data_IF_865758799830
#
_entry.id   IF_865758799830
#
_cell.length_a   1.000
_cell.length_b   1.000
_cell.length_c   1.000
_cell.angle_alpha   90.00
_cell.angle_beta   90.00
_cell.angle_gamma   90.00
#
_symmetry.space_group_name_H-M   'P 1'
#
loop_
_entity.id
_entity.type
_entity.pdbx_description
1 polymer ?
#
# COMPACT_ATOMS: atom_id res chain seq x y z
N UNK A 1 2.90 28.24 17.00
CA UNK A 1 4.25 28.22 16.78
C UNK A 1 4.63 27.68 15.17
N UNK A 2 4.98 28.56 14.64
CA UNK A 2 5.19 28.56 13.16
C UNK A 2 6.28 27.31 12.23
N UNK A 3 5.28 26.95 11.90
CA UNK A 3 5.93 26.38 10.24
C UNK A 3 6.82 26.82 9.74
N UNK A 4 7.80 25.83 9.40
CA UNK A 4 8.95 26.63 8.25
C UNK A 4 8.93 25.32 7.24
N UNK A 5 9.06 25.60 5.99
CA UNK A 5 9.24 24.63 5.03
C UNK A 5 10.69 24.47 4.79
N UNK A 6 11.14 23.52 4.59
CA UNK A 6 12.11 22.85 3.90
C UNK A 6 13.06 21.70 4.20
N UNK A 7 11.68 20.51 3.41
CA UNK A 7 12.72 19.55 2.66
C UNK A 7 11.83 18.74 1.43
N UNK A 8 10.87 19.38 0.64
CA UNK A 8 10.94 19.24 -0.63
C UNK A 8 11.48 19.04 -2.00
N UNK A 9 12.53 18.68 -1.91
CA UNK A 9 13.75 18.97 -2.92
C UNK A 9 14.29 17.52 -3.22
N UNK A 10 14.16 16.44 -2.58
CA UNK A 10 14.88 15.16 -2.94
C UNK A 10 13.89 14.18 -3.60
N UNK A 11 12.55 14.39 -4.22
CA UNK A 11 11.80 14.03 -5.23
C UNK A 11 12.62 13.64 -6.83
N UNK A 12 13.22 12.09 -6.52
CA UNK A 12 13.38 11.54 -8.12
C UNK A 12 12.67 10.57 -8.49
N UNK A 13 11.99 10.67 -9.91
CA UNK A 13 10.56 9.93 -9.84
C UNK A 13 10.97 8.35 -10.39
N UNK A 14 10.91 7.86 -10.25
CA UNK A 14 10.99 5.70 -10.45
C UNK A 14 11.11 5.96 -12.52
N UNK A 15 12.11 5.36 -12.65
CA UNK A 15 12.45 5.18 -14.10
C UNK A 15 11.46 5.09 -14.84
N UNK A 16 10.48 5.58 -15.72
CA UNK A 16 9.69 5.36 -17.12
C UNK A 16 10.07 3.98 -17.44
N UNK A 17 9.76 3.14 -17.24
CA UNK A 17 9.73 1.84 -18.14
C UNK A 17 8.46 1.46 -18.71
N UNK A 18 8.21 1.33 -20.16
CA UNK A 18 7.03 1.08 -20.49
C UNK A 18 7.35 -0.55 -20.66
N UNK A 19 6.45 -0.93 -19.70
CA UNK A 19 6.22 -2.84 -19.84
C UNK A 19 5.34 -2.58 -18.57
N UNK A 20 4.11 -3.39 -18.51
CA UNK A 20 3.32 -3.97 -17.42
C UNK A 20 3.68 -4.84 -17.32
N UNK A 21 4.90 -5.50 -16.61
CA UNK A 21 5.57 -6.64 -16.39
C UNK A 21 5.59 -6.77 -14.90
N UNK A 22 4.27 -8.10 -14.02
CA UNK A 22 4.56 -8.54 -12.84
C UNK A 22 5.70 -8.52 -11.99
N UNK A 23 4.92 -7.11 -11.04
CA UNK A 23 5.53 -7.07 -9.74
C UNK A 23 5.68 -8.81 -8.77
N UNK A 24 5.18 -9.08 -8.81
CA UNK A 24 4.87 -10.58 -8.65
C UNK A 24 6.11 -11.66 -8.23
N UNK A 25 6.73 -11.64 -9.74
CA UNK A 25 7.34 -12.50 -10.32
C UNK A 25 8.77 -11.59 -9.96
N UNK A 26 9.21 -10.64 -9.16
CA UNK A 26 10.12 -9.68 -8.56
C UNK A 26 10.28 -10.24 -7.34
N UNK A 27 9.41 -10.47 -6.53
CA UNK A 27 9.47 -10.41 -5.08
C UNK A 27 9.96 -12.21 -5.14
N UNK A 28 9.05 -12.92 -6.13
CA UNK A 28 9.28 -14.69 -5.48
C UNK A 28 10.56 -14.59 -5.92
N UNK A 29 11.58 -14.25 -7.36
CA UNK A 29 12.39 -14.19 -7.73
C UNK A 29 13.62 -13.35 -6.37
N UNK A 30 13.27 -12.84 -5.80
CA UNK A 30 14.12 -12.27 -4.52
C UNK A 30 14.39 -13.58 -3.51
N UNK A 31 13.31 -13.61 -3.17
CA UNK A 31 13.01 -14.71 -2.19
C UNK A 31 13.72 -15.82 -2.56
N UNK A 32 13.16 -16.72 -3.45
CA UNK A 32 13.93 -17.70 -4.19
C UNK A 32 15.19 -17.39 -4.24
N UNK A 33 16.18 -16.50 -5.05
CA UNK A 33 17.63 -16.23 -5.02
C UNK A 33 18.24 -16.43 -3.17
N UNK A 34 17.48 -15.58 -2.67
CA UNK A 34 18.00 -15.55 -0.82
C UNK A 34 17.99 -16.62 -0.52
N UNK A 35 17.02 -17.64 -0.77
CA UNK A 35 17.05 -19.14 0.00
C UNK A 35 17.72 -19.84 -0.56
N UNK A 36 18.00 -19.76 -1.91
CA UNK A 36 18.95 -20.89 -2.87
C UNK A 36 20.36 -20.30 -2.77
N UNK A 37 21.18 -19.33 -2.34
CA UNK A 37 22.54 -19.00 -2.21
C UNK A 37 22.88 -19.32 -0.78
N UNK A 38 22.63 -20.17 -0.50
CA UNK A 38 23.28 -20.61 1.05
C UNK A 38 24.59 -20.84 1.09
N UNK A 39 25.84 -19.90 1.47
CA UNK A 39 27.18 -19.97 1.86
C UNK A 39 26.76 -20.98 3.47
N UNK A 40 27.13 -22.44 3.26
CA UNK A 40 27.13 -23.05 4.16
C UNK A 40 27.96 -23.02 4.75
N UNK A 41 28.33 -22.45 6.24
CA UNK A 41 29.29 -22.80 7.16
C UNK A 41 28.33 -22.93 8.60
N UNK A 42 29.07 -24.51 9.11
CA UNK A 42 28.54 -25.20 10.18
C UNK A 42 26.91 -25.64 10.50
N UNK A 43 26.69 -26.66 10.23
CA UNK A 43 25.33 -27.62 10.67
C UNK A 43 25.08 -27.27 12.05
N UNK A 44 23.99 -26.79 11.91
CA UNK A 44 22.59 -26.86 12.83
C UNK A 44 21.54 -27.15 12.39
N UNK A 45 21.51 -28.02 13.56
CA UNK A 45 19.83 -28.45 13.09
C UNK A 45 18.92 -27.40 12.61
N UNK A 46 18.41 -27.62 11.47
CA UNK A 46 17.75 -26.48 10.61
C UNK A 46 16.52 -27.39 10.85
N UNK A 47 15.47 -26.59 11.15
CA UNK A 47 14.21 -26.97 10.48
C UNK A 47 14.47 -27.63 9.32
N UNK A 48 13.51 -28.42 8.88
CA UNK A 48 13.27 -29.11 7.16
C UNK A 48 12.93 -27.87 6.54
N UNK A 49 12.25 -27.07 7.11
CA UNK A 49 12.33 -26.20 6.00
C UNK A 49 12.65 -24.92 6.75
N UNK A 50 13.20 -23.71 5.74
CA UNK A 50 13.66 -22.50 6.76
C UNK A 50 12.48 -21.71 7.02
N UNK A 51 12.46 -20.88 7.78
CA UNK A 51 11.35 -19.76 8.34
C UNK A 51 11.53 -18.58 7.82
N UNK A 52 10.54 -17.82 6.99
CA UNK A 52 10.51 -16.46 7.14
C UNK A 52 9.12 -15.67 8.16
N UNK A 53 9.52 -14.62 8.73
CA UNK A 53 8.83 -14.14 9.13
C UNK A 53 8.18 -12.49 8.26
N UNK A 54 6.94 -12.65 8.21
CA UNK A 54 6.31 -11.74 7.57
C UNK A 54 5.76 -10.81 8.90
N UNK A 55 6.31 -9.62 8.62
CA UNK A 55 5.55 -8.34 9.78
C UNK A 55 4.46 -7.96 8.63
N UNK A 56 3.45 -7.90 9.11
CA UNK A 56 2.06 -6.92 8.67
C UNK A 56 1.74 -5.60 9.10
N UNK A 57 1.68 -5.11 8.92
CA UNK A 57 1.33 -3.56 9.19
C UNK A 57 0.13 -3.56 9.75
N UNK A 58 -1.13 -4.39 8.75
CA UNK A 58 -2.46 -4.49 9.50
C UNK A 58 -2.74 -5.93 10.01
N UNK A 59 -4.37 -5.89 9.74
CA UNK A 59 -5.23 -7.48 10.70
C UNK A 59 -5.12 -8.24 9.10
N UNK A 60 -4.96 -9.59 9.59
CA UNK A 60 -5.65 -10.32 8.86
C UNK A 60 -7.33 -10.53 8.85
N UNK A 61 -8.09 -10.34 7.81
CA UNK A 61 -9.83 -10.07 7.13
C UNK A 61 -9.30 -8.49 6.80
N UNK A 62 -8.29 -7.74 6.65
CA UNK A 62 -8.34 -6.89 5.62
C UNK A 62 -7.82 -7.13 4.38
N UNK A 63 -8.95 -6.78 2.94
CA UNK A 63 -8.47 -7.81 1.92
C UNK A 63 -7.30 -7.53 1.48
N UNK A 64 -6.72 -5.94 1.62
CA UNK A 64 -5.09 -6.01 1.14
C UNK A 64 -4.11 -6.73 1.57
N UNK A 65 -4.14 -6.89 2.83
CA UNK A 65 -2.63 -7.80 3.78
C UNK A 65 -3.52 -9.59 3.22
N UNK A 66 -4.73 -9.59 3.17
CA UNK A 66 -5.20 -10.95 2.77
C UNK A 66 -4.72 -11.52 1.09
N UNK A 67 -4.72 -10.67 0.19
CA UNK A 67 -4.08 -10.69 -0.88
C UNK A 67 -2.73 -10.61 -0.42
N UNK A 68 -1.96 -10.46 -0.01
CA UNK A 68 -0.78 -10.51 0.20
C UNK A 68 -0.48 -12.05 0.79
N UNK A 69 -1.40 -11.65 1.97
CA UNK A 69 -0.77 -13.70 2.12
C UNK A 69 -1.01 -14.40 1.39
N UNK A 70 -2.06 -14.74 1.07
CA UNK A 70 -2.23 -15.33 -0.32
C UNK A 70 -1.12 -15.41 -1.47
N UNK A 71 -0.85 -14.49 -1.46
CA UNK A 71 0.61 -14.62 -2.67
C UNK A 71 1.59 -14.90 -2.33
N UNK A 72 2.53 -14.87 -1.33
CA UNK A 72 3.13 -15.15 -0.69
C UNK A 72 2.94 -16.46 -0.39
N UNK A 73 1.61 -17.21 -0.07
CA UNK A 73 1.85 -18.79 0.46
C UNK A 73 2.12 -19.43 -1.06
N UNK A 74 1.00 -18.85 -1.67
CA UNK A 74 1.00 -19.60 -3.05
C UNK A 74 2.61 -19.25 -3.93
N UNK A 75 3.52 -17.81 -3.58
CA UNK A 75 4.49 -18.28 -4.25
C UNK A 75 5.62 -18.92 -3.45
N UNK A 76 5.29 -18.88 -2.07
CA UNK A 76 6.55 -19.98 -1.26
C UNK A 76 6.37 -21.44 -1.44
N UNK A 77 4.92 -21.42 -1.48
CA UNK A 77 4.86 -22.97 -1.08
C UNK A 77 5.37 -24.28 0.09
N UNK A 78 5.87 -24.72 -0.46
CA UNK A 78 6.53 -26.14 0.46
C UNK A 78 8.10 -25.48 0.69
N UNK A 79 8.34 -24.32 0.34
CA UNK A 79 10.44 -24.15 0.19
C UNK A 79 10.42 -23.30 1.68
N UNK A 80 9.63 -22.73 2.60
CA UNK A 80 9.27 -22.26 3.45
C UNK A 80 8.11 -22.52 4.35
N UNK A 81 8.55 -22.32 5.61
CA UNK A 81 7.65 -22.19 6.53
C UNK A 81 7.11 -20.32 7.09
N UNK A 82 5.75 -20.14 6.69
CA UNK A 82 5.50 -17.93 7.02
C UNK A 82 5.05 -18.55 8.15
N UNK A 83 5.83 -17.44 8.80
CA UNK A 83 5.66 -16.84 10.37
C UNK A 83 5.01 -15.68 10.50
N UNK A 84 3.96 -15.76 10.15
CA UNK A 84 3.12 -14.08 10.41
C UNK A 84 2.79 -13.23 11.75
N UNK A 85 3.33 -12.39 11.65
CA UNK A 85 3.06 -11.04 12.68
C UNK A 85 1.92 -10.26 12.44
N UNK A 86 0.97 -9.90 12.76
CA UNK A 86 0.34 -8.67 12.57
C UNK A 86 0.83 -7.62 13.95
N UNK A 87 0.36 -6.27 13.01
CA UNK A 87 0.73 -4.99 13.90
C UNK A 87 -0.46 -4.06 14.05
N UNK A 88 -1.27 -4.67 13.71
CA UNK A 88 -3.22 -4.06 13.81
C UNK A 88 -2.69 -2.64 13.47
N UNK A 89 -2.09 -1.38 13.10
CA UNK A 89 -1.72 -0.40 13.56
C UNK A 89 -3.11 0.52 12.74
N UNK A 90 -3.65 0.12 12.01
CA UNK A 90 -5.12 0.97 11.40
C UNK A 90 -6.29 -0.30 12.50
N UNK A 91 -6.36 -0.88 13.43
CA UNK A 91 -7.60 -1.50 13.90
C UNK A 91 -7.08 -0.85 15.41
N UNK A 92 -5.83 -0.60 15.44
CA UNK A 92 -5.72 -0.12 17.30
C UNK A 92 -4.18 1.41 16.92
N UNK A 93 -4.87 1.91 16.54
CA UNK A 93 -4.14 3.21 16.74
C UNK A 93 -3.69 4.09 17.68
N UNK A 94 -3.97 3.27 18.96
CA UNK A 94 -4.06 4.21 20.44
C UNK A 94 -2.38 4.24 20.79
N UNK A 95 -1.79 5.11 21.00
CA UNK A 95 -0.39 4.55 21.17
C UNK A 95 0.29 3.79 22.65
N UNK A 96 1.18 3.48 23.29
CA UNK A 96 1.17 2.81 24.34
C UNK A 96 1.90 1.39 24.25
N UNK A 97 1.08 0.40 22.75
CA UNK A 97 1.18 -0.33 22.69
C UNK A 97 3.06 -1.29 21.96
N UNK A 98 3.75 -0.30 21.68
CA UNK A 98 5.21 -0.23 20.92
C UNK A 98 5.75 -1.66 21.77
N UNK A 99 6.10 -1.53 23.57
CA UNK A 99 7.10 -2.30 23.74
C UNK A 99 6.18 -3.61 23.55
N UNK A 100 5.22 -3.54 23.75
CA UNK A 100 4.04 -5.07 23.39
C UNK A 100 4.60 -5.42 22.10
N UNK A 101 4.22 -4.70 21.03
CA UNK A 101 4.83 -4.92 19.83
C UNK A 101 6.26 -5.67 19.84
N UNK A 102 6.91 -4.85 19.95
CA UNK A 102 8.31 -5.25 20.32
C UNK A 102 8.86 -6.76 20.87
N UNK A 103 8.29 -7.15 22.15
CA UNK A 103 8.16 -8.15 22.60
C UNK A 103 7.59 -9.26 21.90
N UNK A 104 6.76 -9.13 21.33
CA UNK A 104 6.27 -10.07 20.26
C UNK A 104 6.98 -10.59 19.13
N UNK A 105 7.55 -9.12 18.40
CA UNK A 105 8.02 -9.51 17.35
C UNK A 105 9.69 -9.84 17.80
N UNK A 106 10.55 -9.66 19.07
CA UNK A 106 11.37 -10.47 19.15
C UNK A 106 11.44 -12.04 19.53
N UNK A 107 10.25 -12.40 20.44
CA UNK A 107 10.08 -13.47 20.46
C UNK A 107 9.75 -14.44 19.80
N UNK A 108 9.13 -13.92 18.53
CA UNK A 108 8.67 -14.55 17.24
C UNK A 108 10.28 -14.64 16.09
N UNK A 109 11.17 -13.63 16.65
CA UNK A 109 12.05 -13.77 15.73
C UNK A 109 12.99 -14.73 16.48
N UNK A 110 13.29 -14.54 17.55
CA UNK A 110 13.92 -15.30 18.92
C UNK A 110 13.81 -16.99 18.35
N UNK A 111 12.72 -17.53 18.26
CA UNK A 111 11.85 -18.79 18.21
C UNK A 111 11.86 -19.27 16.92
N UNK A 112 11.81 -18.77 15.42
CA UNK A 112 11.48 -18.57 14.52
C UNK A 112 13.05 -18.76 14.05
N UNK A 113 13.92 -17.86 14.14
CA UNK A 113 15.85 -17.48 13.44
C UNK A 113 15.20 -17.21 12.20
N UNK A 114 14.46 -16.46 11.86
CA UNK A 114 14.19 -16.45 10.12
C UNK A 114 15.44 -16.36 9.33
N UNK A 115 15.45 -16.97 8.24
CA UNK A 115 16.09 -16.71 7.17
C UNK A 115 15.97 -15.31 5.95
N UNK A 116 14.60 -14.86 6.46
CA UNK A 116 14.15 -13.80 5.66
C UNK A 116 13.38 -12.89 6.33
N UNK A 117 13.06 -12.13 6.68
CA UNK A 117 11.90 -11.36 7.17
C UNK A 117 11.35 -10.05 6.08
N UNK A 118 9.88 -10.54 5.87
CA UNK A 118 9.37 -9.98 5.21
C UNK A 118 8.59 -9.11 5.45
N UNK A 119 8.53 -7.90 4.99
CA UNK A 119 7.80 -6.48 5.56
C UNK A 119 6.67 -5.63 4.60
N UNK A 120 5.16 -5.92 5.28
CA UNK A 120 4.19 -5.39 4.78
C UNK A 120 3.81 -3.95 4.65
N UNK A 121 3.64 -3.25 4.02
CA UNK A 121 3.33 -1.38 4.50
C UNK A 121 4.50 -0.97 5.21
N UNK A 122 4.23 0.60 4.97
CA UNK A 122 5.51 1.21 5.89
C UNK A 122 5.58 1.23 7.13
N UNK A 123 4.72 0.95 7.90
CA UNK A 123 5.11 0.69 9.24
C UNK A 123 5.71 -0.63 9.56
N UNK A 124 5.41 -1.60 9.40
CA UNK A 124 5.91 -3.23 9.23
C UNK A 124 7.61 -2.52 8.88
N UNK A 125 7.56 -2.16 7.71
CA UNK A 125 9.07 -1.61 6.71
C UNK A 125 9.64 -0.89 8.31
N UNK A 126 9.49 0.78 8.67
CA UNK A 126 9.79 1.17 9.60
C UNK A 126 10.27 0.13 10.92
N UNK A 127 9.15 -0.38 11.26
CA UNK A 127 9.15 -0.83 12.51
C UNK A 127 10.19 -1.65 12.63
N UNK A 128 10.40 -2.90 11.54
CA UNK A 128 11.76 -3.55 11.92
C UNK A 128 13.01 -3.37 11.47
N UNK A 129 13.19 -2.09 10.71
CA UNK A 129 14.35 -1.22 10.56
C UNK A 129 14.61 -0.65 11.54
N UNK A 130 14.15 -0.05 12.30
CA UNK A 130 14.45 0.29 14.00
C UNK A 130 14.45 -0.31 14.89
N UNK A 131 14.32 -1.88 14.63
CA UNK A 131 14.56 -3.02 15.20
C UNK A 131 15.44 -4.05 15.02
N UNK A 132 16.28 -4.05 13.96
CA UNK A 132 16.94 -4.63 12.98
C UNK A 132 17.50 -5.54 14.16
N UNK A 133 18.63 -5.14 15.23
CA UNK A 133 19.16 -5.93 16.03
C UNK A 133 18.87 -6.85 16.92
N UNK A 134 17.51 -6.48 17.18
CA UNK A 134 16.17 -8.07 17.68
C UNK A 134 16.30 -9.33 16.60
N UNK A 135 17.05 -9.14 15.20
CA UNK A 135 16.99 -10.34 14.64
C UNK A 135 18.41 -11.26 14.12
N UNK A 136 18.28 -12.18 13.92
CA UNK A 136 19.72 -12.88 13.68
C UNK A 136 20.73 -12.11 12.95
N UNK A 137 22.00 -12.12 13.19
CA UNK A 137 23.08 -10.91 12.70
C UNK A 137 23.25 -11.52 11.03
N UNK A 138 22.91 -10.12 10.19
CA UNK A 138 22.81 -10.35 8.36
C UNK A 138 21.41 -10.87 8.21
N UNK A 139 20.37 -10.64 8.63
CA UNK A 139 19.38 -11.47 8.21
C UNK A 139 18.62 -10.61 7.09
N UNK A 140 18.37 -10.97 6.09
CA UNK A 140 17.77 -9.85 5.05
C UNK A 140 16.22 -9.37 4.91
N UNK A 141 15.98 -8.28 4.50
CA UNK A 141 14.54 -7.70 5.23
C UNK A 141 14.06 -7.66 3.53
N UNK A 142 12.73 -7.84 3.31
CA UNK A 142 12.45 -8.00 1.65
C UNK A 142 11.37 -7.41 2.16
N UNK A 143 10.78 -6.08 1.47
CA UNK A 143 9.96 -5.28 1.44
C UNK A 143 8.73 -5.44 0.36
N UNK A 144 7.24 -5.49 0.52
CA UNK A 144 6.00 -5.28 -0.21
C UNK A 144 4.86 -4.38 0.01
N UNK A 145 4.83 -3.72 -0.77
CA UNK A 145 3.47 -2.61 -0.03
C UNK A 145 4.04 -1.39 0.39
N UNK A 146 5.42 -0.79 0.09
CA UNK A 146 6.16 0.40 0.49
C UNK A 146 5.31 1.35 -0.45
N UNK A 147 4.79 2.64 0.23
CA UNK A 147 4.44 3.52 -0.73
C UNK A 147 5.16 4.38 -1.51
N UNK A 148 6.34 4.44 -0.88
CA UNK A 148 7.80 5.41 -1.33
C UNK A 148 8.92 5.32 -0.54
N UNK A 149 9.78 5.30 -0.95
CA UNK A 149 11.29 4.91 -0.62
C UNK A 149 11.62 6.32 -0.66
N UNK A 150 11.91 7.15 0.88
CA UNK A 150 12.78 8.41 0.36
C UNK A 150 14.05 8.51 0.71
N UNK A 151 14.66 7.34 0.84
CA UNK A 151 16.48 7.37 0.72
C UNK A 151 16.47 5.42 0.16
N UNK A 152 17.62 5.56 -0.29
CA UNK A 152 17.91 4.01 -0.57
C UNK A 152 18.10 3.04 0.51
N UNK A 153 17.23 1.40 0.62
CA UNK A 153 17.09 0.97 0.84
C UNK A 153 18.65 0.54 2.54
N UNK A 154 18.54 0.38 3.40
CA UNK A 154 19.77 0.36 4.08
C UNK A 154 20.42 -1.39 3.08
N UNK A 155 21.51 -1.79 3.72
CA UNK A 155 22.22 -2.76 3.12
C UNK A 155 21.39 -3.94 3.54
N UNK A 156 21.55 -5.11 2.78
CA UNK A 156 20.56 -6.31 3.09
C UNK A 156 19.11 -6.24 2.96
N UNK A 157 18.74 -4.69 2.52
CA UNK A 157 16.92 -4.94 2.70
C UNK A 157 16.99 -4.20 1.07
N UNK A 158 15.63 -4.69 0.32
CA UNK A 158 15.11 -4.57 -1.11
C UNK A 158 13.91 -5.04 -1.03
N UNK A 159 12.93 -4.61 -2.13
CA UNK A 159 11.93 -5.20 -2.23
C UNK A 159 10.61 -4.41 -3.27
N UNK A 160 9.65 -4.35 -3.02
CA UNK A 160 8.69 -3.76 -4.14
C UNK A 160 7.83 -2.72 -3.57
N UNK A 161 7.79 -2.07 -3.98
CA UNK A 161 7.57 -0.71 -3.90
C UNK A 161 5.59 -0.57 -4.63
N UNK A 162 4.69 -0.45 -3.46
CA UNK A 162 3.69 -0.29 -3.83
C UNK A 162 3.46 1.30 -5.34
N UNK A 163 3.51 0.85 -6.43
CA UNK A 163 3.21 1.87 -7.22
C UNK A 163 1.97 2.15 -8.01
N UNK A 164 1.00 2.86 -7.62
CA UNK A 164 -0.02 3.06 -7.91
C UNK A 164 -0.08 3.56 -9.49
N UNK A 165 -0.66 3.51 -10.41
CA UNK A 165 -0.83 3.75 -11.74
C UNK A 165 -1.95 5.01 -11.91
N UNK A 166 -1.92 5.95 -11.02
CA UNK A 166 -2.64 7.17 -11.56
C UNK A 166 -3.18 7.53 -12.84
N UNK A 167 -1.18 8.02 -13.92
CA UNK A 167 -1.57 8.40 -15.08
C UNK A 167 -2.31 7.39 -16.37
N UNK A 168 -1.86 6.18 -15.71
CA UNK A 168 -3.03 5.48 -16.74
C UNK A 168 -4.40 5.08 -16.06
N UNK A 169 -4.61 5.90 -14.74
CA UNK A 169 -6.05 5.34 -14.89
C UNK A 169 -6.78 6.82 -15.09
N UNK A 170 -6.16 7.74 -15.04
CA UNK A 170 -6.32 9.41 -15.65
C UNK A 170 -6.70 9.13 -17.38
N UNK A 171 -5.68 8.70 -17.44
CA UNK A 171 -5.67 8.29 -19.16
C UNK A 171 -6.76 7.14 -19.48
N UNK A 172 -7.28 6.36 -18.85
CA UNK A 172 -7.87 5.85 -19.31
C UNK A 172 -9.48 6.44 -18.74
N UNK A 173 -10.15 7.20 -17.62
CA UNK A 173 -11.01 7.92 -17.45
C UNK A 173 -11.30 8.79 -19.16
N UNK A 174 -10.28 9.48 -19.48
CA UNK A 174 -10.28 10.53 -20.67
C UNK A 174 -10.85 9.45 -21.65
N UNK A 175 -10.33 8.68 -21.96
CA UNK A 175 -10.51 7.67 -23.23
C UNK A 175 -11.63 7.14 -23.02
N UNK A 176 -12.64 6.54 -21.78
CA UNK A 176 -14.31 6.29 -22.05
C UNK A 176 -15.16 7.34 -21.63
N UNK A 177 -14.78 8.44 -21.24
CA UNK A 177 -15.55 9.90 -21.09
C UNK A 177 -14.91 11.40 -21.58
N UNK A 178 -14.98 10.73 -23.12
CA UNK A 178 -14.11 11.90 -23.82
C UNK A 178 -15.15 13.49 -23.57
N UNK A 179 -14.63 14.59 -23.40
CA UNK A 179 -15.32 15.97 -23.40
C UNK A 179 -14.31 16.61 -22.08
N UNK A 180 -14.67 17.60 -22.29
CA UNK A 180 -14.07 18.37 -20.43
C UNK A 180 -15.00 18.28 -19.76
N UNK A 181 -14.45 17.04 -18.69
CA UNK A 181 -14.85 16.66 -17.41
C UNK A 181 -13.87 17.06 -16.16
N UNK A 182 -14.86 17.53 -15.14
CA UNK A 182 -13.73 17.90 -14.32
C UNK A 182 -13.53 16.58 -13.36
N UNK A 183 -12.53 16.46 -12.59
CA UNK A 183 -12.24 15.46 -12.14
C UNK A 183 -12.31 15.40 -10.42
N UNK A 184 -13.50 14.74 -9.74
CA UNK A 184 -14.00 14.67 -8.29
C UNK A 184 -12.96 14.00 -7.91
N UNK A 185 -12.09 14.56 -6.89
CA UNK A 185 -10.58 13.39 -6.06
C UNK A 185 -11.33 13.45 -4.85
N UNK A 186 -11.80 11.95 -4.07
CA UNK A 186 -12.13 11.63 -3.39
C UNK A 186 -10.80 11.06 -2.48
N UNK A 187 -10.46 11.95 -1.59
CA UNK A 187 -9.56 11.44 -0.73
C UNK A 187 -9.31 11.78 0.62
N UNK A 188 -8.90 11.03 1.72
CA UNK A 188 -8.84 11.50 3.31
C UNK A 188 -7.29 11.88 3.53
N UNK A 189 -7.35 12.25 4.59
CA UNK A 189 -6.31 13.06 5.18
C UNK A 189 -5.05 11.92 5.73
N UNK A 190 -5.44 10.67 5.66
CA UNK A 190 -4.98 9.77 6.48
C UNK A 190 -3.37 9.68 5.87
N UNK A 191 -2.31 8.78 6.09
CA UNK A 191 -0.86 8.55 5.66
C UNK A 191 -1.07 7.66 4.01
N UNK A 192 -1.93 7.17 4.02
CA UNK A 192 -1.77 6.67 2.17
C UNK A 192 -2.82 8.19 1.66
N UNK A 193 -3.51 8.85 2.21
CA UNK A 193 -4.07 9.69 1.65
C UNK A 193 -3.28 10.93 1.17
N UNK A 194 -2.73 11.37 2.27
CA UNK A 194 -1.12 12.11 1.92
C UNK A 194 0.01 11.33 0.79
N UNK A 195 0.20 10.21 1.10
CA UNK A 195 0.64 9.68 -0.25
C UNK A 195 0.33 10.07 -2.00
N UNK A 196 -1.38 9.42 -1.53
CA UNK A 196 -2.19 9.38 -2.70
C UNK A 196 -2.26 10.78 -3.04
N UNK A 197 -1.85 11.77 -2.56
CA UNK A 197 -2.05 13.51 -2.83
C UNK A 197 -0.73 13.89 -3.12
N UNK A 198 0.19 12.91 -2.81
CA UNK A 198 1.47 14.05 -3.34
C UNK A 198 1.52 13.15 -5.35
N UNK A 199 1.16 12.14 -5.04
CA UNK A 199 1.62 11.40 -5.95
C UNK A 199 0.80 11.93 -7.30
N UNK A 200 -0.51 12.14 -7.02
CA UNK A 200 -1.77 12.68 -7.84
C UNK A 200 -1.09 13.98 -8.23
N UNK A 201 -0.73 14.97 -7.53
CA UNK A 201 0.02 16.33 -7.88
C UNK A 201 0.98 16.43 -8.70
N UNK A 202 2.05 15.48 -8.60
CA UNK A 202 2.91 14.89 -9.96
C UNK A 202 2.59 14.67 -11.12
N UNK A 203 1.46 13.91 -11.09
CA UNK A 203 0.68 12.81 -12.50
C UNK A 203 0.11 14.27 -12.84
N UNK A 204 -0.47 14.94 -12.23
CA UNK A 204 -1.25 15.87 -12.70
C UNK A 204 -0.87 17.25 -13.30
N UNK A 205 0.28 17.86 -12.65
CA UNK A 205 1.00 18.72 -13.19
C UNK A 205 2.11 18.67 -14.53
N UNK A 206 2.03 16.87 -14.50
CA UNK A 206 2.77 16.61 -15.56
C UNK A 206 1.92 16.45 -17.00
N UNK A 207 0.44 16.51 -17.17
CA UNK A 207 -0.77 16.67 -18.25
C UNK A 207 -0.38 17.51 -19.00
N UNK A 208 -0.49 16.83 -20.30
CA UNK A 208 -0.36 18.25 -21.68
C UNK A 208 -2.00 18.90 -21.22
N UNK A 209 -2.81 18.21 -20.74
CA UNK A 209 -3.88 18.80 -20.93
C UNK A 209 -4.35 18.46 -19.21
N UNK A 210 -4.71 19.94 -18.36
CA UNK A 210 -4.96 19.99 -17.17
C UNK A 210 -6.52 19.64 -16.94
N UNK A 211 -6.79 19.29 -15.64
CA UNK A 211 -7.92 18.64 -15.00
C UNK A 211 -8.36 20.02 -14.53
N UNK A 212 -10.07 19.94 -14.71
CA UNK A 212 -10.79 20.96 -13.78
C UNK A 212 -10.88 20.05 -12.33
N UNK A 213 -10.63 20.12 -11.31
CA UNK A 213 -10.17 19.35 -10.01
C UNK A 213 -11.74 19.87 -9.29
N UNK A 214 -12.11 18.94 -8.25
CA UNK A 214 -12.74 19.12 -6.99
C UNK A 214 -12.28 18.32 -5.96
N UNK A 215 -12.39 18.94 -4.79
CA UNK A 215 -11.63 17.76 -3.73
C UNK A 215 -12.45 17.51 -2.85
N UNK A 216 -12.52 16.43 -2.40
CA UNK A 216 -13.44 15.88 -1.70
C UNK A 216 -12.78 14.30 -0.56
N UNK A 217 -13.29 14.49 0.66
CA UNK A 217 -12.78 13.82 1.41
C UNK A 217 -11.98 14.29 2.87
N UNK A 218 -11.82 15.43 2.72
CA UNK A 218 -11.04 16.57 4.31
C UNK A 218 -12.45 16.81 5.09
N UNK A 219 -13.78 16.47 4.65
CA UNK A 219 -15.05 16.80 5.33
C UNK A 219 -15.66 15.61 6.55
N UNK A 220 -16.44 15.61 6.73
CA UNK A 220 -17.67 14.82 7.46
C UNK A 220 -18.14 13.45 6.34
N UNK A 221 -18.11 12.43 6.17
CA UNK A 221 -18.62 11.58 5.52
C UNK A 221 -19.73 11.83 4.81
N UNK A 222 -20.71 12.26 5.72
CA UNK A 222 -22.00 12.85 5.34
C UNK A 222 -22.21 14.13 4.52
N UNK A 223 -21.12 15.24 4.86
CA UNK A 223 -20.65 16.00 3.66
C UNK A 223 -20.26 15.61 2.77
N UNK A 224 -19.51 14.88 2.30
CA UNK A 224 -18.83 14.11 1.49
C UNK A 224 -20.06 13.28 0.46
N UNK A 225 -20.79 12.41 1.13
CA UNK A 225 -21.58 11.50 0.68
C UNK A 225 -23.07 13.22 0.12
N UNK A 226 -23.06 14.31 0.40
CA UNK A 226 -24.32 14.95 -0.25
C UNK A 226 -23.43 15.63 -1.94
N UNK A 227 -21.67 15.99 -1.33
CA UNK A 227 -21.11 16.14 -2.29
C UNK A 227 -21.33 15.21 -3.33
N UNK A 228 -21.04 14.10 -3.49
CA UNK A 228 -20.80 13.00 -4.70
C UNK A 228 -22.60 12.76 -4.90
N UNK A 229 -23.64 12.80 -4.22
CA UNK A 229 -25.14 13.15 -4.78
C UNK A 229 -25.07 13.84 -5.79
N UNK A 230 -24.16 15.38 -5.34
CA UNK A 230 -25.05 16.54 -6.09
C UNK A 230 -24.31 16.71 -7.61
N UNK A 231 -23.41 15.59 -7.80
CA UNK A 231 -22.71 15.69 -9.27
C UNK A 231 -23.36 15.25 -10.61
N UNK A 232 -22.42 16.23 -11.54
CA UNK A 232 -22.74 16.22 -12.87
C UNK A 232 -22.93 15.05 -13.57
N UNK A 233 -23.55 14.30 -13.92
CA UNK A 233 -22.97 12.98 -14.89
C UNK A 233 -22.61 13.44 -15.81
N UNK A 234 -22.83 14.53 -16.70
CA UNK A 234 -22.39 14.92 -18.23
C UNK A 234 -21.20 15.89 -17.87
N UNK A 235 -20.37 15.82 -16.99
CA UNK A 235 -19.58 16.78 -16.71
C UNK A 235 -18.17 16.68 -15.32
N UNK A 236 -18.92 15.41 -14.80
CA UNK A 236 -18.36 15.31 -13.49
C UNK A 236 -17.88 13.40 -13.74
N UNK A 237 -16.65 13.10 -13.11
CA UNK A 237 -15.97 11.83 -13.06
C UNK A 237 -14.99 11.92 -11.87
N UNK A 238 -15.26 10.62 -11.05
CA UNK A 238 -14.73 10.60 -9.82
C UNK A 238 -13.55 9.71 -9.76
N UNK A 239 -12.81 9.54 -9.68
CA UNK A 239 -11.17 9.24 -8.74
C UNK A 239 -11.71 9.21 -7.20
N UNK A 240 -11.86 7.62 -7.03
CA UNK A 240 -11.89 7.29 -5.37
C UNK A 240 -10.55 6.56 -4.86
N UNK A 241 -9.64 7.71 -4.35
CA UNK A 241 -8.32 6.92 -3.65
C UNK A 241 -8.78 6.48 -2.03
N UNK A 242 -8.41 7.19 -1.14
CA UNK A 242 -8.59 6.66 0.26
C UNK A 242 -9.57 7.61 0.67
N UNK A 243 -10.56 6.64 1.62
CA UNK A 243 -11.71 7.51 1.95
C UNK A 243 -11.90 6.82 3.25
N UNK A 244 -11.73 6.58 4.20
CA UNK A 244 -11.67 5.75 5.20
C UNK A 244 -11.83 6.32 6.69
N UNK A 245 -11.31 7.81 6.78
CA UNK A 245 -10.98 8.62 7.82
C UNK A 245 -11.96 9.63 7.84
N UNK A 246 -12.31 10.37 8.46
CA UNK A 246 -13.29 11.54 8.23
C UNK A 246 -12.86 12.56 9.43
N UNK A 247 -13.35 14.12 9.32
CA UNK A 247 -13.33 15.11 9.54
C UNK A 247 -13.66 14.86 11.09
N UNK A 248 -15.02 13.87 11.96
CA UNK A 248 -15.19 13.97 13.23
C UNK A 248 -14.44 12.69 13.87
N UNK A 249 -13.40 11.72 13.35
CA UNK A 249 -12.87 10.54 13.27
C UNK A 249 -13.47 9.42 12.99
N UNK A 250 -14.87 9.30 12.13
CA UNK A 250 -15.30 8.27 11.89
C UNK A 250 -14.83 7.26 10.90
N UNK A 251 -15.16 6.14 10.96
CA UNK A 251 -14.12 5.25 10.18
C UNK A 251 -14.84 4.58 9.12
N UNK A 252 -14.12 4.52 7.89
CA UNK A 252 -15.02 3.08 7.32
C UNK A 252 -14.02 1.91 6.26
N UNK A 253 -14.18 1.08 6.28
CA UNK A 253 -13.33 0.10 5.34
C UNK A 253 -13.16 0.14 4.08
N UNK A 254 -12.58 0.32 3.48
CA UNK A 254 -12.61 0.30 1.70
C UNK A 254 -13.69 -0.15 1.07
N UNK A 255 -14.51 -1.32 1.82
CA UNK A 255 -15.32 -1.81 1.84
C UNK A 255 -16.64 -0.93 1.44
N UNK A 256 -16.75 -0.58 2.75
CA UNK A 256 -18.02 0.27 2.88
C UNK A 256 -17.45 1.65 2.48
N UNK A 257 -16.51 2.39 1.84
CA UNK A 257 -15.73 3.23 1.05
C UNK A 257 -16.82 3.32 -0.28
N UNK A 258 -16.43 2.20 -1.05
CA UNK A 258 -16.84 2.01 -2.23
C UNK A 258 -17.75 2.17 -2.96
N UNK A 259 -18.93 1.47 -1.36
CA UNK A 259 -19.94 0.93 -2.12
C UNK A 259 -21.25 2.18 -1.65
N UNK A 260 -20.59 2.56 -0.54
CA UNK A 260 -21.68 4.14 0.10
C UNK A 260 -21.36 5.07 -1.56
N UNK A 261 -20.10 5.18 -2.04
CA UNK A 261 -19.60 6.09 -3.07
C UNK A 261 -20.31 5.43 -4.25
N UNK A 262 -20.48 4.81 -4.66
CA UNK A 262 -21.21 3.91 -5.59
C UNK A 262 -23.07 4.23 -5.62
N UNK A 263 -23.26 3.99 -4.29
CA UNK A 263 -24.86 4.12 -4.34
C UNK A 263 -25.45 5.82 -3.92
N UNK A 264 -24.49 6.68 -3.62
CA UNK A 264 -24.55 7.81 -3.57
C UNK A 264 -24.58 8.74 -4.71
N UNK A 265 -23.18 8.45 -5.46
CA UNK A 265 -22.86 9.14 -6.52
C UNK A 265 -23.65 8.72 -8.32
N UNK A 266 -24.03 9.30 -8.57
CA UNK A 266 -24.49 9.20 -10.54
C UNK A 266 -23.89 9.40 -11.21
N UNK A 267 -21.82 9.44 -11.16
CA UNK A 267 -20.93 9.36 -12.04
C UNK A 267 -20.07 8.43 -12.00
N UNK A 268 -19.45 8.01 -13.24
CA UNK A 268 -18.30 7.26 -13.09
C UNK A 268 -17.30 6.97 -12.20
N UNK A 269 -16.92 6.16 -11.47
CA UNK A 269 -16.25 5.68 -10.32
C UNK A 269 -14.75 5.45 -10.88
N UNK A 270 -13.83 6.00 -11.16
CA UNK A 270 -12.68 4.97 -11.23
C UNK A 270 -12.13 4.78 -9.78
N UNK A 271 -10.64 3.88 -9.99
CA UNK A 271 -9.91 4.00 -8.46
C UNK A 271 -8.70 3.11 -9.12
N UNK A 272 -7.53 3.10 -7.87
CA UNK A 272 -6.35 1.86 -8.52
C UNK A 272 -6.07 1.29 -7.55
N UNK A 273 -7.04 0.55 -6.96
CA UNK A 273 -7.04 -0.91 -6.51
C UNK A 273 -7.92 -1.86 -6.70
N UNK A 274 -7.77 -3.03 -7.08
CA UNK A 274 -8.94 -4.12 -7.72
C UNK A 274 -9.64 -4.45 -6.90
N UNK A 275 -9.19 -4.10 -5.25
CA UNK A 275 -10.76 -4.45 -4.27
C UNK A 275 -11.63 -3.48 -4.22
N UNK A 276 -11.43 -2.56 -4.98
CA UNK A 276 -12.73 -1.84 -4.93
C UNK A 276 -13.47 -2.21 -6.52
N UNK A 277 -12.94 -3.00 -7.80
CA UNK A 277 -13.20 -3.17 -8.95
C UNK A 277 -14.22 -4.06 -8.40
N UNK A 278 -15.68 -4.70 -8.94
CA UNK A 278 -16.94 -5.24 -9.18
C UNK A 278 -17.62 -4.71 -8.00
N UNK A 279 -17.10 -3.51 -7.23
CA UNK A 279 -17.67 -3.37 -6.12
C UNK A 279 -18.81 -1.42 -6.31
N UNK A 280 -18.40 -0.85 -6.74
CA UNK A 280 -18.45 0.27 -7.24
C UNK A 280 -17.80 1.47 -8.42
N UNK A 281 -16.05 0.69 -8.71
CA UNK A 281 -15.77 1.66 -9.73
C UNK A 281 -15.78 0.53 -11.18
N UNK A 282 -16.18 1.53 -12.24
CA UNK A 282 -16.37 1.44 -13.44
C UNK A 282 -14.81 1.00 -13.93
N UNK A 283 -13.36 1.02 -13.55
CA UNK A 283 -12.34 0.75 -13.66
C UNK A 283 -11.23 1.73 -13.19
N UNK A 284 -9.66 1.16 -14.24
CA UNK A 284 -8.46 2.20 -13.61
C UNK A 284 -7.82 1.15 -14.02
N UNK A 285 -6.81 1.79 -13.82
CA UNK A 285 -5.19 0.69 -13.77
C UNK A 285 -4.79 0.35 -12.48
N UNK A 286 -5.45 -0.84 -11.74
CA UNK A 286 -5.92 -1.23 -10.86
C UNK A 286 -4.42 -2.65 -10.20
N UNK A 287 -4.20 -2.05 -9.44
CA UNK A 287 -3.13 -2.45 -8.20
C UNK A 287 -3.70 -3.41 -7.23
N UNK A 288 -3.61 -5.07 -7.36
CA UNK A 288 -3.62 -6.26 -6.55
C UNK A 288 -2.54 -6.63 -5.58
N UNK A 289 -3.06 -6.69 -4.13
CA UNK A 289 -2.15 -6.94 -3.43
C UNK A 289 -1.29 -8.65 -3.39
N UNK A 290 -1.20 -9.41 -4.69
CA UNK A 290 -1.09 -10.70 -4.74
C UNK A 290 0.39 -10.63 -5.42
N UNK A 291 1.15 -10.60 -4.10
CA UNK A 291 2.52 -11.04 -4.64
C UNK A 291 3.83 -11.93 -5.23
#
# INVERSE_FOLDING_TARGET
MSFTDSTLSGYAAAPRGAGGWKCSRMLVALVCGLVGAGVFGAVADRPEKPAILVVLSYHVGMEWEDDVCEGLAASVGDRAELVLLQLDVKRFPAPGRESAMEANFASKAAMSRPAVVITIDDFAYDFVLKRRALLPAGTPVVFGGVNFLATEPPPRTGGVVEAIDLEGTLALARALFPGERRLVIVNDPTETGRANDAALRQVLAAQPTPWKTLRLGSSTFAETDAALAGLDPRRDVVLLLSWNLDAAGATRTYDEAVTTARAVCPVPLFGVWEFYFGRGIVGGSLLDGRL
#
